data_IF_261303105463
#
_entry.id   IF_261303105463
#
_cell.length_a   1.000
_cell.length_b   1.000
_cell.length_c   1.000
_cell.angle_alpha   90.00
_cell.angle_beta   90.00
_cell.angle_gamma   90.00
#
_symmetry.space_group_name_H-M   'P 1'
#
loop_
_entity.id
_entity.type
_entity.pdbx_description
1 polymer ?
#
# COMPACT_ATOMS: atom_id res chain seq x y z
N UNK A 1 -24.82 -15.92 16.64
CA UNK A 1 -23.30 -16.07 16.71
C UNK A 1 -22.62 -14.68 17.07
N UNK A 2 -21.91 -15.00 18.16
CA UNK A 2 -21.35 -14.06 18.84
C UNK A 2 -20.21 -13.55 18.20
N UNK A 3 -20.03 -12.10 17.52
CA UNK A 3 -18.79 -11.46 17.20
C UNK A 3 -17.95 -11.13 17.76
N UNK A 4 -17.70 -11.93 18.85
CA UNK A 4 -16.40 -11.50 19.59
C UNK A 4 -15.13 -10.91 19.52
N UNK A 5 -14.95 -12.11 18.50
CA UNK A 5 -13.30 -11.62 18.06
C UNK A 5 -13.63 -10.56 16.96
N UNK A 6 -14.12 -10.38 15.83
CA UNK A 6 -14.75 -8.97 15.27
C UNK A 6 -14.43 -7.64 16.49
N UNK A 7 -15.08 -7.98 17.52
CA UNK A 7 -14.69 -6.60 18.52
C UNK A 7 -13.76 -6.41 18.75
N UNK A 8 -13.30 -7.43 19.46
CA UNK A 8 -11.48 -7.34 19.79
C UNK A 8 -10.76 -6.81 19.16
N UNK A 9 -10.57 -7.17 17.63
CA UNK A 9 -9.48 -6.48 16.71
C UNK A 9 -10.42 -5.26 16.58
N UNK A 10 -11.67 -5.10 16.92
CA UNK A 10 -12.02 -3.47 16.59
C UNK A 10 -11.25 -2.83 17.58
N UNK A 11 -11.53 -3.15 18.65
CA UNK A 11 -11.37 -2.16 20.11
C UNK A 11 -9.41 -2.07 19.93
N UNK A 12 -9.41 -3.11 19.36
CA UNK A 12 -7.46 -2.93 19.67
C UNK A 12 -7.01 -2.47 18.18
N UNK A 13 -7.46 -2.27 17.53
CA UNK A 13 -7.45 -1.24 16.43
C UNK A 13 -7.70 0.27 16.45
N UNK A 14 -8.63 0.22 17.59
CA UNK A 14 -9.01 1.83 17.91
C UNK A 14 -8.41 2.45 18.92
N UNK A 15 -7.75 1.50 19.74
CA UNK A 15 -6.98 1.63 20.97
C UNK A 15 -5.74 2.13 21.08
N UNK A 16 -5.10 3.27 21.54
CA UNK A 16 -4.13 3.65 21.77
C UNK A 16 -3.60 3.57 23.10
N UNK A 17 -2.76 3.19 23.56
CA UNK A 17 -2.73 3.13 25.56
C UNK A 17 -1.10 4.04 25.28
N UNK A 18 -1.17 5.35 25.71
CA UNK A 18 0.25 5.81 25.44
C UNK A 18 0.68 5.46 26.83
N UNK A 19 1.80 5.44 27.42
CA UNK A 19 2.95 4.99 28.13
C UNK A 19 3.85 6.70 28.52
N UNK A 20 4.17 6.69 29.57
CA UNK A 20 4.58 8.30 29.82
C UNK A 20 6.42 7.69 30.54
N UNK A 21 7.30 7.82 29.80
CA UNK A 21 8.34 7.34 29.97
C UNK A 21 9.14 8.79 30.71
N UNK A 22 10.16 8.80 31.23
CA UNK A 22 11.22 9.51 31.96
C UNK A 22 12.48 9.54 30.47
N UNK A 23 12.84 10.70 29.80
CA UNK A 23 13.48 10.37 28.56
C UNK A 23 15.08 11.44 28.90
N UNK A 24 15.96 11.80 28.47
CA UNK A 24 17.10 12.49 28.32
C UNK A 24 17.06 13.13 26.93
N UNK A 25 15.84 13.96 26.13
CA UNK A 25 15.83 14.83 24.97
C UNK A 25 16.27 15.49 24.58
N UNK A 26 16.91 15.82 23.63
CA UNK A 26 17.75 16.89 22.88
C UNK A 26 16.20 18.39 22.44
N UNK A 27 16.91 19.40 23.09
CA UNK A 27 15.39 20.42 22.63
C UNK A 27 15.52 21.11 21.91
N UNK A 28 17.03 21.68 21.40
CA UNK A 28 17.42 22.08 19.75
C UNK A 28 18.28 21.60 19.05
N UNK A 29 18.02 21.81 18.12
CA UNK A 29 19.35 21.52 16.97
C UNK A 29 20.50 21.93 17.15
N UNK A 30 21.58 20.97 17.03
CA UNK A 30 22.35 21.85 16.86
C UNK A 30 23.20 22.28 18.36
N UNK A 31 22.54 21.99 19.47
CA UNK A 31 23.14 21.45 20.90
C UNK A 31 23.56 20.60 21.16
N UNK A 32 24.44 19.82 22.54
CA UNK A 32 24.57 18.81 23.30
C UNK A 32 23.83 18.63 24.36
N UNK A 33 23.16 19.88 24.43
CA UNK A 33 22.31 19.80 26.02
C UNK A 33 21.36 18.98 25.67
N UNK A 34 21.15 18.38 26.97
CA UNK A 34 19.87 17.55 26.89
C UNK A 34 18.90 17.82 28.20
N UNK A 35 17.84 17.55 28.16
CA UNK A 35 16.55 17.49 29.44
C UNK A 35 16.58 16.73 29.81
N UNK A 36 16.59 16.19 30.85
CA UNK A 36 15.44 15.25 31.57
C UNK A 36 14.00 15.77 31.74
N UNK A 37 12.93 14.88 30.95
CA UNK A 37 11.76 15.20 31.04
C UNK A 37 11.09 14.26 30.71
N UNK A 38 9.13 14.16 31.08
CA UNK A 38 8.56 12.97 30.79
C UNK A 38 8.29 12.99 29.41
N UNK A 39 8.21 12.29 29.01
CA UNK A 39 7.32 12.22 27.51
C UNK A 39 6.63 11.15 27.20
N UNK A 40 5.79 11.20 26.37
CA UNK A 40 4.55 10.08 25.71
C UNK A 40 5.41 8.99 24.46
N UNK A 41 5.47 7.99 25.17
CA UNK A 41 5.95 6.80 24.25
C UNK A 41 4.80 5.63 23.75
N UNK A 42 5.46 5.09 22.51
CA UNK A 42 3.98 4.71 21.71
C UNK A 42 5.17 3.65 20.75
N UNK A 43 6.60 3.17 21.50
CA UNK A 43 7.38 2.04 21.00
C UNK A 43 6.95 0.38 20.37
N UNK A 44 5.79 0.78 21.73
CA UNK A 44 5.60 -1.02 22.37
C UNK A 44 4.54 -1.29 21.19
N UNK A 45 3.70 -0.48 20.59
CA UNK A 45 2.71 -0.56 19.50
C UNK A 45 2.88 -0.26 18.12
N UNK A 46 4.35 -0.20 17.68
CA UNK A 46 4.75 -0.35 16.72
C UNK A 46 5.06 -1.43 15.36
N UNK A 47 5.61 -1.45 14.47
CA UNK A 47 6.69 -2.67 13.57
C UNK A 47 7.78 -2.88 13.92
N UNK A 48 8.68 -2.27 14.88
CA UNK A 48 10.11 -2.71 15.41
C UNK A 48 10.48 -3.43 16.14
N UNK A 49 11.75 -3.72 16.16
CA UNK A 49 12.09 -5.20 17.07
C UNK A 49 11.74 -5.53 18.28
N UNK A 50 11.10 -4.43 19.27
CA UNK A 50 10.70 -4.56 20.44
C UNK A 50 9.52 -4.64 20.23
N UNK A 51 8.71 -4.34 19.47
CA UNK A 51 7.06 -4.39 19.24
C UNK A 51 6.64 -5.50 18.29
N UNK A 52 7.66 -6.78 17.99
CA UNK A 52 7.17 -7.57 17.05
C UNK A 52 5.93 -8.75 17.95
N UNK A 53 5.66 -8.35 19.16
CA UNK A 53 4.54 -8.99 19.84
C UNK A 53 2.92 -8.13 19.53
N UNK A 54 3.14 -7.12 19.21
CA UNK A 54 1.75 -6.33 18.70
C UNK A 54 1.14 -6.78 17.53
N UNK A 55 2.41 -6.24 16.14
CA UNK A 55 2.21 -6.69 14.84
C UNK A 55 1.61 -8.31 15.43
N UNK A 56 2.12 -9.15 15.78
CA UNK A 56 1.69 -10.53 15.65
C UNK A 56 0.48 -10.84 16.23
N UNK A 57 0.22 -10.41 17.48
CA UNK A 57 -1.16 -9.77 18.20
C UNK A 57 -2.08 -9.16 17.02
N UNK A 58 -1.89 -8.13 16.26
CA UNK A 58 -2.89 -7.71 15.60
C UNK A 58 -3.44 -8.87 14.36
N UNK A 59 -2.24 -9.72 13.74
CA UNK A 59 -2.15 -10.45 12.99
C UNK A 59 -3.12 -11.69 13.29
N UNK A 60 -3.19 -12.37 14.36
CA UNK A 60 -3.92 -13.18 15.34
C UNK A 60 -5.33 -12.86 15.21
N UNK A 61 -5.96 -11.47 15.71
CA UNK A 61 -6.81 -11.02 15.67
C UNK A 61 -7.92 -10.61 14.46
N UNK A 62 -7.03 -10.56 13.48
CA UNK A 62 -7.55 -10.07 12.25
C UNK A 62 -7.99 -11.55 12.00
N UNK A 63 -7.37 -12.71 11.83
CA UNK A 63 -7.49 -13.68 11.60
C UNK A 63 -8.55 -14.47 11.70
N UNK A 64 -8.56 -14.22 13.19
CA UNK A 64 -10.13 -14.31 13.97
C UNK A 64 -11.36 -13.83 13.74
N UNK A 65 -11.06 -12.88 13.88
CA UNK A 65 -12.41 -11.67 13.29
C UNK A 65 -12.90 -11.97 11.68
N UNK A 66 -11.96 -12.90 10.80
CA UNK A 66 -12.36 -12.58 9.59
C UNK A 66 -13.22 -14.36 9.89
N UNK A 67 -12.52 -15.10 10.90
CA UNK A 67 -13.43 -16.28 11.17
C UNK A 67 -14.94 -15.58 11.26
N UNK A 68 -15.09 -14.83 12.26
CA UNK A 68 -16.27 -14.27 12.73
C UNK A 68 -17.40 -13.73 11.57
N UNK A 69 -16.64 -13.25 10.57
CA UNK A 69 -16.87 -12.81 9.48
C UNK A 69 -17.15 -13.50 8.54
N UNK A 70 -17.08 -14.49 8.04
CA UNK A 70 -17.31 -16.04 7.63
C UNK A 70 -18.24 -16.39 7.45
N UNK A 71 -18.29 -16.73 8.81
CA UNK A 71 -19.61 -17.39 9.20
C UNK A 71 -20.78 -16.72 9.21
N UNK A 72 -21.13 -15.77 8.82
CA UNK A 72 -21.65 -14.75 8.83
C UNK A 72 -22.94 -14.96 6.99
N UNK A 73 -23.85 -14.72 6.56
CA UNK A 73 -24.25 -14.73 5.75
C UNK A 73 -24.07 -13.33 4.80
N UNK A 74 -24.34 -13.84 3.31
CA UNK A 74 -23.96 -12.37 2.26
C UNK A 74 -24.26 -10.83 2.76
N UNK A 75 -25.79 -11.06 3.17
CA UNK A 75 -25.84 -9.37 3.34
C UNK A 75 -25.86 -9.01 4.50
N UNK A 76 -25.09 -9.90 5.92
CA UNK A 76 -24.42 -9.37 6.97
C UNK A 76 -23.60 -9.10 6.82
N UNK A 77 -22.25 -10.12 5.89
CA UNK A 77 -20.85 -9.73 6.12
C UNK A 77 -21.22 -7.87 5.42
N UNK A 78 -22.20 -7.75 3.97
CA UNK A 78 -22.36 -6.08 3.62
C UNK A 78 -22.40 -5.25 4.20
N UNK A 79 -23.03 -5.40 5.28
CA UNK A 79 -23.73 -4.74 6.90
C UNK A 79 -22.83 -4.33 7.16
N UNK A 80 -21.56 -5.55 7.63
CA UNK A 80 -20.45 -5.13 8.73
C UNK A 80 -19.09 -4.72 8.16
N UNK A 81 -19.16 -4.94 6.75
CA UNK A 81 -18.18 -3.87 5.63
C UNK A 81 -18.53 -2.82 5.40
N UNK A 82 -19.74 -2.14 5.99
CA UNK A 82 -19.88 -0.68 6.06
C UNK A 82 -19.74 -0.24 7.27
N UNK A 83 -19.69 -1.04 8.28
CA UNK A 83 -19.36 -0.37 9.30
C UNK A 83 -17.80 -0.20 9.37
N UNK A 84 -17.38 -1.42 9.09
CA UNK A 84 -15.69 -1.33 8.94
C UNK A 84 -15.52 -0.30 8.27
N UNK A 85 -15.89 0.58 6.72
CA UNK A 85 -15.82 1.22 6.16
C UNK A 85 -15.60 3.10 7.01
N UNK A 86 -16.83 2.71 7.98
CA UNK A 86 -16.80 3.76 8.99
C UNK A 86 -15.28 3.84 10.08
N UNK A 87 -14.90 2.68 10.36
CA UNK A 87 -13.85 2.93 11.11
C UNK A 87 -12.70 3.51 10.12
N UNK A 88 -12.58 2.91 8.41
CA UNK A 88 -11.62 3.17 7.77
C UNK A 88 -11.36 5.26 7.51
N UNK A 89 -12.49 5.69 7.79
CA UNK A 89 -12.82 6.74 7.34
C UNK A 89 -12.02 7.35 8.21
N UNK A 90 -12.05 7.24 10.03
CA UNK A 90 -11.34 7.70 10.88
C UNK A 90 -9.40 7.96 10.81
N UNK A 91 -9.45 6.72 10.22
CA UNK A 91 -7.65 6.48 9.33
C UNK A 91 -7.64 7.46 8.50
N UNK A 92 -8.54 7.60 7.86
CA UNK A 92 -8.34 8.52 6.55
C UNK A 92 -8.17 10.43 6.88
N UNK A 93 -9.10 10.86 8.16
CA UNK A 93 -9.69 11.69 8.46
C UNK A 93 -8.04 12.03 9.55
N UNK A 94 -7.42 10.97 10.60
CA UNK A 94 -6.06 10.93 10.98
C UNK A 94 -4.87 11.85 10.23
N UNK A 95 -4.71 11.10 8.81
CA UNK A 95 -3.74 11.18 8.10
C UNK A 95 -4.02 12.74 7.28
N UNK A 96 -5.11 13.07 7.24
CA UNK A 96 -5.44 14.76 6.92
C UNK A 96 -4.82 15.55 7.64
N UNK A 97 -5.03 15.06 9.09
CA UNK A 97 -4.61 16.11 10.48
C UNK A 97 -3.08 15.64 10.47
N UNK A 98 -2.58 14.53 10.79
CA UNK A 98 -1.24 14.34 10.93
C UNK A 98 -0.24 14.81 9.96
N UNK A 99 -0.43 14.85 8.65
CA UNK A 99 -0.03 15.91 7.28
C UNK A 99 0.41 17.00 7.34
N UNK A 100 -0.70 17.68 8.07
CA UNK A 100 -0.90 19.17 8.29
C UNK A 100 -0.22 19.57 9.40
N UNK A 101 0.42 18.39 10.60
CA UNK A 101 0.79 19.28 11.95
C UNK A 101 2.55 18.34 11.63
N UNK A 102 2.30 17.02 11.06
CA UNK A 102 3.74 16.40 11.13
C UNK A 102 4.89 17.52 10.14
N UNK A 103 6.11 17.33 11.03
CA UNK A 103 7.32 17.31 10.08
C UNK A 103 8.62 16.84 10.62
N UNK A 104 8.88 16.31 9.82
CA UNK A 104 10.66 15.51 9.89
C UNK A 104 11.83 16.35 10.64
N UNK A 105 12.06 17.80 10.39
CA UNK A 105 12.81 18.31 11.08
C UNK A 105 12.23 19.04 12.37
N UNK A 106 11.00 18.48 13.18
CA UNK A 106 11.15 18.74 14.21
C UNK A 106 11.43 17.78 15.49
N UNK A 107 12.33 18.11 16.26
CA UNK A 107 12.61 17.47 17.25
C UNK A 107 11.66 17.32 18.50
N UNK A 108 10.71 18.57 18.70
CA UNK A 108 10.00 18.52 19.85
C UNK A 108 8.49 19.07 18.92
N UNK A 109 7.47 18.49 19.53
CA UNK A 109 6.24 19.17 18.82
C UNK A 109 5.22 19.98 19.96
N UNK A 110 4.62 20.87 19.70
CA UNK A 110 3.77 21.62 20.65
C UNK A 110 3.23 20.23 20.86
N UNK A 111 2.60 20.62 22.61
CA UNK A 111 2.39 19.42 23.73
C UNK A 111 0.52 19.60 23.13
N UNK A 112 0.26 20.25 22.41
CA UNK A 112 -1.24 20.39 21.65
C UNK A 112 -1.50 19.31 20.38
N UNK A 113 0.17 18.75 20.03
CA UNK A 113 -0.42 18.04 18.94
C UNK A 113 -1.10 16.67 18.62
N UNK A 114 -1.01 16.36 19.72
CA UNK A 114 -1.76 15.07 20.07
C UNK A 114 -3.26 15.02 19.55
N UNK A 115 -3.84 16.56 20.21
CA UNK A 115 -4.66 16.70 20.14
C UNK A 115 -5.33 17.49 18.87
N UNK A 116 -4.33 18.31 17.92
CA UNK A 116 -4.16 18.68 16.42
C UNK A 116 -4.46 17.65 15.42
N UNK A 117 -3.89 16.42 16.19
CA UNK A 117 -4.02 15.18 14.92
C UNK A 117 -5.63 14.81 15.30
N UNK A 118 -5.94 15.21 16.12
CA UNK A 118 -7.27 15.24 16.83
C UNK A 118 -7.49 13.29 17.31
N UNK A 119 -6.71 12.92 17.90
CA UNK A 119 -6.05 11.26 18.23
C UNK A 119 -6.85 11.03 18.97
N UNK A 120 -7.29 11.78 20.33
CA UNK A 120 -8.29 11.82 20.94
C UNK A 120 -10.32 11.45 20.30
N UNK A 121 -10.39 12.47 19.70
CA UNK A 121 -11.91 12.40 19.04
C UNK A 121 -11.60 11.35 18.00
N UNK A 122 -10.85 10.93 17.43
CA UNK A 122 -11.35 9.63 16.15
C UNK A 122 -10.58 7.88 17.36
N UNK A 123 -10.10 8.16 18.04
CA UNK A 123 -9.70 7.13 18.67
C UNK A 123 -9.85 6.48 20.40
N UNK A 124 -9.70 5.70 20.54
CA UNK A 124 -9.73 5.67 22.11
C UNK A 124 -8.74 5.35 22.71
N UNK A 125 -7.97 6.71 23.45
CA UNK A 125 -6.80 6.95 23.80
C UNK A 125 -6.54 6.88 25.51
N UNK A 126 -5.79 5.69 26.12
CA UNK A 126 -5.90 5.58 27.39
C UNK A 126 -4.29 6.55 27.55
N UNK A 127 -4.68 6.70 29.05
CA UNK A 127 -3.57 7.73 29.45
C UNK A 127 -2.95 9.03 28.90
N UNK A 128 -3.90 9.86 27.99
CA UNK A 128 -3.88 11.23 27.21
C UNK A 128 -3.96 12.17 28.53
N UNK A 129 -2.86 12.88 28.82
CA UNK A 129 -3.54 13.84 30.10
C UNK A 129 -3.80 15.49 28.94
N UNK A 130 -4.42 16.29 29.81
CA UNK A 130 -4.25 17.49 29.22
C UNK A 130 -3.32 18.32 28.31
N UNK A 131 -3.20 19.12 27.64
CA UNK A 131 -2.44 20.09 27.34
C UNK A 131 -1.58 20.56 28.05
N UNK A 132 -2.12 20.93 28.89
CA UNK A 132 -1.29 21.62 29.95
C UNK A 132 -0.37 20.54 30.89
N UNK A 133 -0.69 19.15 30.51
CA UNK A 133 0.01 18.46 31.48
C UNK A 133 2.43 18.56 31.01
N UNK A 134 2.72 18.49 32.09
CA UNK A 134 4.35 18.73 32.14
C UNK A 134 5.08 17.16 31.43
N UNK A 135 4.39 17.42 29.93
CA UNK A 135 4.81 16.07 29.12
C UNK A 135 4.99 16.09 27.59
N UNK A 136 6.46 16.31 27.48
CA UNK A 136 6.43 16.27 25.71
C UNK A 136 6.08 15.51 25.27
N UNK A 137 5.72 15.86 23.73
CA UNK A 137 5.71 15.01 22.51
C UNK A 137 7.24 15.16 21.50
N UNK A 138 7.41 13.86 21.90
CA UNK A 138 8.85 14.45 21.02
C UNK A 138 8.37 13.75 19.29
N UNK A 139 9.70 13.99 18.74
CA UNK A 139 10.03 13.49 17.71
C UNK A 139 9.54 11.85 17.07
N UNK A 140 10.27 11.42 17.97
CA UNK A 140 10.33 10.20 17.84
C UNK A 140 8.62 9.35 18.58
N UNK A 141 7.83 9.88 19.26
CA UNK A 141 6.50 9.92 19.29
C UNK A 141 5.85 9.99 17.99
N UNK A 142 6.09 11.36 17.74
CA UNK A 142 5.31 11.78 16.67
C UNK A 142 4.70 10.47 15.67
N UNK A 143 6.55 10.08 15.37
CA UNK A 143 7.07 8.97 13.94
C UNK A 143 6.24 8.21 14.38
N UNK A 144 6.86 7.25 15.68
CA UNK A 144 6.24 5.90 16.24
C UNK A 144 4.64 6.36 16.11
N UNK A 145 3.71 7.02 16.58
CA UNK A 145 2.36 7.40 16.29
C UNK A 145 2.04 7.14 14.62
N UNK A 146 2.57 7.75 13.48
CA UNK A 146 2.53 7.73 12.28
C UNK A 146 2.62 6.07 12.14
N UNK A 147 3.71 5.57 12.10
CA UNK A 147 3.83 4.02 11.67
C UNK A 147 3.41 2.97 12.46
N UNK A 148 2.39 3.26 14.04
CA UNK A 148 1.41 2.40 14.68
C UNK A 148 0.57 2.78 13.58
N UNK A 149 -0.61 3.58 13.36
CA UNK A 149 -1.70 4.21 12.82
C UNK A 149 -1.28 3.55 11.46
N UNK A 150 -0.41 3.48 10.55
CA UNK A 150 -0.37 2.44 9.40
C UNK A 150 -0.43 1.26 9.45
N UNK A 151 0.10 0.65 10.53
CA UNK A 151 -0.23 -0.58 11.05
C UNK A 151 -1.07 -1.37 10.86
N UNK A 152 -1.99 -0.62 12.00
CA UNK A 152 -3.43 -0.94 12.49
C UNK A 152 -4.32 -0.42 11.15
N UNK A 153 -4.20 0.54 10.56
CA UNK A 153 -4.66 0.64 8.93
C UNK A 153 -4.62 -0.23 7.95
N UNK A 154 -3.49 -1.07 7.61
CA UNK A 154 -3.06 -2.12 7.37
C UNK A 154 -3.99 -3.14 7.66
N UNK A 155 -4.31 -3.78 8.53
CA UNK A 155 -5.07 -4.96 8.83
C UNK A 155 -6.29 -4.52 8.66
N UNK A 156 -6.72 -3.39 9.05
CA UNK A 156 -7.79 -3.28 8.88
C UNK A 156 -8.45 -3.58 7.11
N UNK A 157 -7.58 -2.89 6.41
CA UNK A 157 -7.60 -3.39 4.53
C UNK A 157 -7.92 -4.63 4.63
N UNK A 158 -6.86 -5.20 5.51
CA UNK A 158 -6.82 -6.57 4.84
C UNK A 158 -8.07 -7.74 5.46
N UNK A 159 -8.71 -7.11 6.39
CA UNK A 159 -9.86 -8.05 7.01
C UNK A 159 -10.77 -7.32 5.77
N UNK A 160 -11.05 -6.12 5.39
CA UNK A 160 -12.02 -6.06 4.30
C UNK A 160 -11.84 -6.32 3.25
N UNK A 161 -10.44 -6.10 2.74
CA UNK A 161 -10.35 -6.92 1.44
C UNK A 161 -10.76 -8.42 1.45
N UNK A 162 -10.00 -9.24 2.28
CA UNK A 162 -10.52 -10.53 2.50
C UNK A 162 -12.48 -11.30 3.11
N UNK A 163 -13.07 -10.40 3.34
CA UNK A 163 -14.28 -10.28 3.72
C UNK A 163 -14.81 -10.26 2.46
N UNK A 164 -14.27 -9.25 1.53
CA UNK A 164 -14.94 -8.81 0.49
C UNK A 164 -14.53 -9.54 -0.75
N UNK A 165 -14.13 -10.42 -0.58
CA UNK A 165 -13.50 -11.92 -1.46
C UNK A 165 -14.32 -12.51 -1.08
N UNK A 166 -14.43 -13.31 -0.36
CA UNK A 166 -15.50 -14.13 0.55
C UNK A 166 -16.79 -14.42 -0.11
N UNK A 167 -17.42 -13.08 -0.30
CA UNK A 167 -18.46 -12.63 -0.93
C UNK A 167 -19.08 -12.79 -2.40
N UNK A 168 -17.58 -12.56 -2.58
CA UNK A 168 -17.66 -12.51 -4.39
C UNK A 168 -17.71 -13.95 -4.76
N UNK A 169 -19.25 -13.81 -5.88
CA UNK A 169 -19.36 -15.23 -6.46
C UNK A 169 -18.20 -15.58 -6.99
N UNK A 170 -17.66 -16.61 -6.56
CA UNK A 170 -16.95 -17.64 -7.77
C UNK A 170 -17.45 -17.77 -8.78
N UNK A 171 -17.14 -17.42 -9.96
CA UNK A 171 -18.03 -18.15 -10.87
C UNK A 171 -17.32 -19.46 -11.04
N UNK A 172 -18.21 -20.45 -11.22
CA UNK A 172 -17.84 -21.99 -10.96
C UNK A 172 -17.11 -22.06 -12.39
N UNK A 173 -16.24 -22.93 -12.31
CA UNK A 173 -15.51 -23.24 -13.36
C UNK A 173 -16.09 -23.57 -15.04
N UNK A 174 -17.48 -24.51 -14.47
CA UNK A 174 -18.60 -24.70 -15.68
C UNK A 174 -19.32 -23.61 -15.88
N UNK A 175 -19.55 -22.16 -15.20
CA UNK A 175 -19.67 -20.87 -15.87
C UNK A 175 -18.38 -19.91 -16.46
N UNK A 176 -17.58 -20.42 -16.14
CA UNK A 176 -16.60 -19.54 -16.56
C UNK A 176 -16.27 -20.32 -18.27
N UNK A 177 -16.63 -21.46 -17.62
CA UNK A 177 -16.58 -22.17 -19.23
C UNK A 177 -17.26 -21.73 -20.29
N UNK A 178 -18.69 -21.25 -19.67
CA UNK A 178 -19.76 -21.14 -20.63
C UNK A 178 -19.86 -19.84 -20.85
N UNK A 179 -19.06 -19.16 -20.42
CA UNK A 179 -18.85 -17.83 -20.12
C UNK A 179 -17.58 -17.47 -21.71
N UNK A 180 -16.85 -18.19 -21.28
CA UNK A 180 -15.77 -18.20 -22.82
C UNK A 180 -16.57 -19.35 -23.69
N UNK A 181 -17.11 -20.13 -24.09
CA UNK A 181 -17.49 -20.24 -25.21
C UNK A 181 -18.51 -19.26 -25.56
N UNK A 182 -19.19 -19.06 -25.10
CA UNK A 182 -20.26 -17.93 -25.38
C UNK A 182 -19.85 -16.30 -26.23
N UNK A 183 -18.31 -16.18 -25.69
CA UNK A 183 -17.35 -15.06 -26.17
C UNK A 183 -16.87 -15.79 -27.06
N UNK A 184 -16.53 -16.98 -27.63
CA UNK A 184 -15.84 -18.01 -28.75
C UNK A 184 -17.07 -17.75 -29.53
N UNK A 185 -17.82 -18.07 -29.66
CA UNK A 185 -19.66 -18.88 -30.55
C UNK A 185 -19.05 -16.94 -31.11
N UNK A 186 -19.60 -15.94 -30.00
CA UNK A 186 -19.48 -14.47 -30.99
C UNK A 186 -17.81 -14.09 -31.92
N UNK A 187 -16.83 -14.61 -31.38
CA UNK A 187 -15.84 -14.63 -32.28
C UNK A 187 -15.44 -15.44 -32.93
N UNK A 188 -16.15 -16.65 -33.38
CA UNK A 188 -16.10 -17.89 -34.48
C UNK A 188 -17.19 -17.38 -35.70
N UNK A 189 -17.79 -16.29 -35.43
CA UNK A 189 -18.74 -15.63 -36.67
C UNK A 189 -17.31 -14.98 -37.68
N UNK A 190 -16.42 -14.94 -37.48
CA UNK A 190 -15.03 -14.21 -38.16
C UNK A 190 -13.89 -15.20 -38.10
N UNK A 191 -13.86 -15.94 -39.13
CA UNK A 191 -12.59 -16.79 -39.76
C UNK A 191 -12.69 -17.95 -38.52
N UNK A 192 -12.36 -19.16 -38.91
CA UNK A 192 -11.54 -20.75 -38.96
C UNK A 192 -10.18 -20.29 -39.32
N UNK A 193 -9.44 -21.43 -39.23
CA UNK A 193 -8.96 -21.98 -38.28
C UNK A 193 -7.06 -22.29 -37.91
N UNK A 194 -6.53 -22.26 -37.25
CA UNK A 194 -5.60 -23.41 -37.39
C UNK A 194 -4.71 -24.03 -35.86
N UNK A 195 -5.61 -24.87 -35.62
CA UNK A 195 -4.90 -25.60 -34.43
C UNK A 195 -2.95 -25.52 -34.38
N UNK A 196 -3.10 -26.15 -33.13
CA UNK A 196 -2.12 -26.97 -32.77
C UNK A 196 -1.01 -26.74 -31.25
N UNK A 197 -1.12 -27.69 -30.55
CA UNK A 197 -0.25 -28.09 -29.28
C UNK A 197 1.00 -27.14 -28.22
N UNK A 198 0.81 -27.76 -26.96
CA UNK A 198 1.52 -28.39 -25.95
C UNK A 198 2.07 -27.17 -24.97
N UNK A 199 1.11 -27.60 -23.87
CA UNK A 199 1.73 -27.33 -22.74
C UNK A 199 2.87 -27.88 -22.30
N UNK A 200 3.96 -27.48 -21.59
CA UNK A 200 5.01 -28.48 -21.06
C UNK A 200 5.00 -27.86 -19.10
N UNK A 201 4.52 -28.68 -18.69
CA UNK A 201 4.72 -28.62 -17.15
C UNK A 201 6.12 -28.15 -16.58
N UNK A 202 6.62 -27.21 -15.84
CA UNK A 202 7.74 -27.38 -14.91
C UNK A 202 7.37 -27.23 -13.41
N UNK A 203 8.64 -27.85 -12.93
CA UNK A 203 8.30 -28.23 -11.87
C UNK A 203 8.69 -26.72 -10.62
N UNK A 204 8.56 -26.80 -9.71
CA UNK A 204 8.50 -25.98 -8.57
C UNK A 204 9.66 -26.58 -7.51
N UNK A 205 11.01 -26.16 -7.49
CA UNK A 205 11.77 -26.63 -5.99
C UNK A 205 11.88 -25.70 -5.45
N UNK A 206 11.78 -25.92 -3.76
CA UNK A 206 11.43 -25.49 -2.84
C UNK A 206 12.73 -24.97 -2.13
N UNK A 207 13.25 -23.89 -1.51
CA UNK A 207 13.95 -23.18 -0.66
C UNK A 207 13.57 -21.95 -0.01
N UNK A 208 13.68 -21.54 1.35
CA UNK A 208 13.16 -21.62 2.67
C UNK A 208 12.66 -19.93 2.79
N UNK A 209 11.33 -19.61 3.11
CA UNK A 209 10.90 -18.27 3.30
C UNK A 209 12.48 -17.31 4.31
N UNK A 210 12.59 -16.73 3.82
CA UNK A 210 13.63 -15.07 4.57
C UNK A 210 12.12 -14.48 4.67
N UNK A 211 11.54 -13.99 5.61
CA UNK A 211 10.61 -13.10 6.42
C UNK A 211 10.85 -12.03 6.17
N UNK A 212 10.05 -11.24 4.52
CA UNK A 212 10.64 -9.86 4.54
C UNK A 212 9.12 -9.08 5.34
N UNK A 213 9.74 -8.32 5.78
CA UNK A 213 8.96 -7.05 6.40
C UNK A 213 8.57 -5.93 5.40
N UNK A 214 7.44 -6.46 4.95
CA UNK A 214 6.50 -6.30 3.37
C UNK A 214 6.50 -4.27 3.82
N UNK A 215 7.07 -3.19 2.74
CA UNK A 215 6.75 -2.38 3.04
C UNK A 215 6.09 -2.06 1.77
N UNK A 216 5.39 -1.41 1.60
CA UNK A 216 4.52 -1.50 0.01
C UNK A 216 4.74 0.85 0.21
N UNK A 217 5.09 0.70 -1.26
CA UNK A 217 4.93 2.29 -2.25
C UNK A 217 3.62 2.75 -2.03
N UNK A 218 4.17 4.10 -1.63
CA UNK A 218 2.78 5.30 -1.37
C UNK A 218 3.44 6.07 -2.38
N UNK A 219 1.90 6.29 -3.32
CA UNK A 219 2.42 8.20 -3.62
C UNK A 219 1.85 9.60 -3.34
N UNK A 220 3.02 10.47 -3.51
CA UNK A 220 2.68 11.37 -3.04
C UNK A 220 1.44 11.72 -3.47
N UNK A 221 0.68 13.38 -2.79
CA UNK A 221 -0.90 13.23 -3.12
C UNK A 221 -0.71 13.80 -4.72
N UNK A 222 -1.51 13.75 -5.58
CA UNK A 222 -1.70 13.85 -6.91
C UNK A 222 -0.81 13.11 -7.69
N UNK A 223 0.21 12.74 -7.24
CA UNK A 223 1.24 12.14 -8.19
C UNK A 223 0.83 10.81 -8.73
N UNK A 224 -0.32 9.93 -7.96
CA UNK A 224 -0.21 8.73 -9.03
C UNK A 224 -1.62 8.71 -10.36
N UNK A 225 -2.72 9.85 -9.79
CA UNK A 225 -3.41 10.77 -10.90
C UNK A 225 -2.49 10.73 -11.89
N UNK A 226 -1.22 11.43 -11.71
CA UNK A 226 -0.74 11.83 -13.17
C UNK A 226 -0.01 11.26 -13.93
N UNK A 227 0.46 9.98 -13.19
CA UNK A 227 0.92 8.99 -13.57
C UNK A 227 0.00 7.84 -14.74
N UNK A 228 -1.44 8.00 -14.01
CA UNK A 228 -2.57 7.55 -14.65
C UNK A 228 -3.03 7.85 -15.60
N UNK A 229 -2.86 9.49 -16.07
CA UNK A 229 -3.38 10.02 -16.92
C UNK A 229 -2.17 9.20 -18.61
N UNK A 230 -0.77 9.82 -17.78
CA UNK A 230 0.20 8.98 -18.91
C UNK A 230 0.13 7.51 -19.23
N UNK A 231 -0.18 6.73 -18.09
CA UNK A 231 0.03 5.47 -18.32
C UNK A 231 -1.37 5.02 -18.93
N UNK A 232 -2.30 5.33 -19.37
CA UNK A 232 -3.60 4.97 -19.96
C UNK A 232 -3.42 4.65 -21.40
N UNK A 233 -2.42 5.17 -22.23
CA UNK A 233 -2.27 5.10 -23.58
C UNK A 233 -1.15 4.09 -23.84
N UNK A 234 -1.05 3.51 -22.70
CA UNK A 234 0.03 2.54 -22.78
C UNK A 234 -0.97 0.93 -22.27
N UNK A 235 -1.87 0.85 -21.94
CA UNK A 235 -2.97 -0.52 -21.64
C UNK A 235 -4.04 -0.03 -22.59
N UNK A 236 -4.73 -1.13 -23.19
CA UNK A 236 -5.85 -1.56 -23.41
C UNK A 236 -7.03 -0.37 -22.65
N UNK A 237 -8.07 0.05 -22.87
CA UNK A 237 -9.55 0.25 -22.52
C UNK A 237 -9.63 -0.39 -21.72
N UNK A 238 -9.66 -1.79 -21.26
CA UNK A 238 -10.41 -2.45 -20.61
C UNK A 238 -9.83 -2.78 -19.29
N UNK A 239 -8.54 -2.22 -19.46
CA UNK A 239 -7.76 -2.43 -18.03
C UNK A 239 -7.54 -0.87 -17.27
N UNK A 240 -7.92 0.36 -17.73
CA UNK A 240 -7.99 1.24 -17.34
C UNK A 240 -8.42 1.48 -15.92
N UNK A 241 -9.74 0.61 -15.96
CA UNK A 241 -10.12 0.64 -14.30
C UNK A 241 -9.21 0.14 -13.49
N UNK A 242 -9.07 -0.86 -14.14
CA UNK A 242 -8.35 -2.03 -12.91
C UNK A 242 -6.32 -1.35 -12.71
N UNK A 243 -6.01 -0.60 -13.73
CA UNK A 243 -4.95 0.48 -13.38
C UNK A 243 -5.11 1.65 -12.62
N UNK A 244 -6.21 2.31 -12.92
CA UNK A 244 -6.95 3.12 -11.82
C UNK A 244 -6.98 2.79 -10.25
N UNK A 245 -7.44 1.68 -10.48
CA UNK A 245 -7.65 1.48 -8.87
C UNK A 245 -6.37 0.56 -7.86
N UNK A 246 -5.44 0.12 -8.66
CA UNK A 246 -3.91 -0.09 -8.69
C UNK A 246 -2.91 1.10 -8.22
N UNK A 247 -3.61 1.92 -9.03
CA UNK A 247 -2.23 3.30 -8.69
C UNK A 247 -3.11 3.94 -7.70
N UNK A 248 -4.13 4.13 -7.37
CA UNK A 248 -4.63 5.21 -6.35
C UNK A 248 -5.32 4.37 -5.02
N UNK A 249 -5.72 3.35 -4.95
CA UNK A 249 -6.02 2.28 -3.90
C UNK A 249 -4.88 1.29 -3.88
N UNK A 250 -4.46 0.70 -4.35
CA UNK A 250 -3.64 -0.45 -4.33
C UNK A 250 -4.16 -1.80 -4.51
N UNK A 251 -5.13 -1.85 -5.21
CA UNK A 251 -6.01 -2.90 -5.11
C UNK A 251 -5.48 -3.75 -6.50
N UNK A 252 -4.55 -5.06 -6.32
CA UNK A 252 -4.01 -5.73 -6.95
C UNK A 252 -5.13 -6.46 -7.81
N UNK A 253 -4.38 -6.34 -9.22
CA UNK A 253 -5.55 -6.87 -10.03
C UNK A 253 -5.48 -8.34 -10.22
N UNK A 254 -6.18 -9.07 -10.85
CA UNK A 254 -6.95 -10.44 -10.66
C UNK A 254 -5.59 -10.96 -11.94
N UNK A 255 -5.21 -10.45 -12.58
CA UNK A 255 -3.95 -10.68 -13.90
C UNK A 255 -3.17 -9.19 -13.97
N UNK A 256 -1.78 -9.87 -14.16
CA UNK A 256 -0.81 -8.54 -14.32
C UNK A 256 -1.68 -7.73 -15.38
N UNK A 257 -1.58 -6.63 -15.45
CA UNK A 257 -1.43 -5.72 -16.62
C UNK A 257 -0.89 -5.44 -17.75
N UNK A 258 -1.16 -5.49 -18.62
CA UNK A 258 0.25 -5.43 -20.07
C UNK A 258 0.16 -4.10 -20.28
N UNK A 259 1.25 -3.60 -19.96
CA UNK A 259 1.64 -2.69 -20.50
C UNK A 259 2.62 -2.23 -22.05
N UNK A 260 1.62 -1.78 -22.66
CA UNK A 260 2.08 -1.86 -24.28
C UNK A 260 3.35 -1.43 -24.56
N UNK A 261 4.38 -0.94 -23.70
CA UNK A 261 5.29 -0.58 -24.01
C UNK A 261 6.81 -1.32 -23.66
N UNK A 262 7.64 -1.03 -24.08
CA UNK A 262 9.06 -2.14 -23.14
C UNK A 262 8.99 -1.93 -21.83
N UNK A 263 9.39 -3.24 -21.24
CA UNK A 263 9.24 -3.49 -19.64
C UNK A 263 10.29 -2.32 -18.70
N UNK A 264 11.38 -2.06 -19.62
CA UNK A 264 12.44 -1.30 -19.41
C UNK A 264 11.63 0.13 -19.09
N UNK A 265 11.05 0.62 -20.02
CA UNK A 265 10.46 1.86 -19.90
C UNK A 265 9.15 1.97 -18.07
N UNK A 266 8.59 0.77 -17.99
CA UNK A 266 8.00 1.23 -17.15
C UNK A 266 8.34 1.15 -16.02
N UNK A 267 9.38 0.08 -15.90
CA UNK A 267 10.85 0.10 -14.62
C UNK A 267 11.55 1.35 -14.76
N UNK A 268 11.68 2.23 -15.43
CA UNK A 268 12.22 3.34 -15.24
C UNK A 268 11.52 4.37 -15.08
N UNK A 269 9.98 4.39 -15.46
CA UNK A 269 9.12 5.32 -14.78
C UNK A 269 8.84 5.48 -13.78
N UNK A 270 8.96 4.06 -12.57
CA UNK A 270 8.89 3.92 -11.48
C UNK A 270 9.90 4.25 -10.28
N UNK A 271 10.89 4.10 -11.31
CA UNK A 271 12.27 4.15 -10.84
C UNK A 271 12.31 6.10 -10.63
N UNK A 272 12.03 6.64 -11.62
CA UNK A 272 12.14 8.05 -11.49
C UNK A 272 11.30 8.55 -10.36
N UNK A 273 10.10 8.05 -10.35
CA UNK A 273 9.12 8.70 -9.44
C UNK A 273 9.80 8.56 -7.71
N UNK A 274 10.00 7.18 -7.40
CA UNK A 274 11.06 6.95 -6.11
C UNK A 274 12.10 7.63 -6.01
N UNK A 275 13.10 7.99 -7.31
CA UNK A 275 14.48 8.66 -7.02
C UNK A 275 14.21 10.13 -7.13
N UNK A 276 12.60 10.91 -7.33
CA UNK A 276 12.44 11.86 -6.92
C UNK A 276 10.97 12.05 -5.51
N UNK A 277 11.73 11.11 -5.02
CA UNK A 277 11.09 10.78 -3.69
C UNK A 277 9.14 11.51 -3.62
N UNK A 278 8.69 10.64 -4.88
CA UNK A 278 7.27 10.68 -5.71
C UNK A 278 6.51 9.52 -4.54
N UNK A 279 7.40 8.43 -4.75
CA UNK A 279 7.02 7.11 -3.81
C UNK A 279 7.74 7.21 -2.79
N UNK A 280 7.49 7.02 -1.65
CA UNK A 280 7.33 6.76 -0.47
C UNK A 280 6.88 5.76 0.57
N UNK A 281 7.55 5.70 1.46
CA UNK A 281 7.28 4.28 2.74
C UNK A 281 7.97 3.02 2.08
N UNK A 282 8.64 2.96 1.24
CA UNK A 282 9.05 1.60 0.82
C UNK A 282 10.45 1.18 0.42
N UNK A 283 11.72 1.00 0.11
CA UNK A 283 12.50 0.63 -0.31
C UNK A 283 12.80 0.38 -1.60
N UNK A 284 13.51 0.29 -2.57
CA UNK A 284 13.78 -0.07 -4.16
C UNK A 284 13.37 -1.12 -4.12
N UNK A 285 13.70 -2.68 -3.43
CA UNK A 285 13.46 -3.97 -3.57
C UNK A 285 12.21 -4.06 -3.17
N UNK A 286 11.57 -3.07 -2.33
CA UNK A 286 10.17 -3.40 -1.97
C UNK A 286 9.82 -2.87 -3.53
N UNK A 287 9.77 -1.51 -4.13
CA UNK A 287 8.86 -1.26 -5.24
C UNK A 287 9.45 -1.66 -6.16
N UNK A 288 10.49 -3.18 -6.36
CA UNK A 288 10.73 -4.16 -7.31
C UNK A 288 9.23 -5.43 -7.28
N UNK A 289 9.37 -5.50 -6.31
CA UNK A 289 8.75 -6.65 -5.69
C UNK A 289 7.00 -6.02 -5.67
N UNK A 290 6.64 -4.97 -5.41
CA UNK A 290 5.70 -4.51 -5.56
C UNK A 290 4.81 -4.59 -7.24
N UNK A 291 5.59 -4.06 -8.17
CA UNK A 291 5.81 -4.27 -9.46
C UNK A 291 5.49 -5.44 -10.35
N UNK A 292 6.78 -6.71 -9.79
CA UNK A 292 6.47 -7.82 -10.28
C UNK A 292 5.30 -8.60 -10.55
N UNK A 293 4.79 -8.81 -9.51
CA UNK A 293 3.81 -9.45 -9.53
C UNK A 293 1.87 -8.43 -10.13
N UNK A 294 2.38 -7.29 -10.57
CA UNK A 294 1.01 -6.46 -10.55
C UNK A 294 0.50 -6.10 -12.67
N UNK A 295 2.21 -6.00 -13.16
CA UNK A 295 2.70 -6.00 -14.40
C UNK A 295 3.30 -7.06 -14.90
N UNK A 296 2.74 -6.81 -16.22
CA UNK A 296 3.54 -7.82 -17.79
C UNK A 296 3.77 -6.64 -18.93
N UNK A 297 4.84 -6.78 -19.39
CA UNK A 297 5.04 -6.09 -21.02
C UNK A 297 5.12 -6.73 -22.07
N UNK A 298 4.73 -5.86 -23.33
CA UNK A 298 5.12 -6.34 -24.37
C UNK A 298 6.48 -6.77 -25.11
N UNK A 299 6.92 -7.55 -25.21
CA UNK A 299 8.40 -8.16 -25.91
C UNK A 299 8.49 -7.54 -27.34
N UNK A 300 9.30 -7.08 -28.07
CA UNK A 300 9.74 -7.20 -29.40
C UNK A 300 9.26 -8.19 -30.31
N UNK A 301 8.07 -9.30 -29.60
CA UNK A 301 7.65 -10.00 -30.82
C UNK A 301 5.87 -9.83 -30.51
N UNK A 302 5.55 -8.90 -30.01
CA UNK A 302 4.14 -8.74 -29.24
C UNK A 302 3.97 -9.67 -28.46
N UNK A 303 4.79 -10.48 -27.56
CA UNK A 303 4.29 -11.39 -26.62
C UNK A 303 4.52 -10.63 -25.16
N UNK A 304 3.16 -11.05 -24.34
CA UNK A 304 3.55 -10.54 -23.01
C UNK A 304 4.09 -11.37 -22.33
N UNK A 305 5.31 -10.80 -21.56
CA UNK A 305 6.19 -11.01 -20.71
C UNK A 305 6.26 -10.63 -19.66
N UNK A 306 6.57 -11.70 -18.20
CA UNK A 306 6.60 -11.37 -16.91
C UNK A 306 7.68 -10.03 -16.88
N UNK A 307 7.42 -9.35 -15.70
CA UNK A 307 8.98 -8.09 -14.90
C UNK A 307 8.60 -9.45 -13.69
N UNK A 308 9.75 -10.22 -13.80
CA UNK A 308 10.72 -10.74 -12.47
C UNK A 308 11.20 -10.15 -11.77
N UNK A 309 11.35 -10.28 -10.84
CA UNK A 309 11.94 -9.12 -9.34
C UNK A 309 13.43 -9.08 -10.30
N UNK A 310 13.88 -10.38 -10.78
CA UNK A 310 15.76 -10.13 -11.08
C UNK A 310 15.66 -9.42 -11.98
N UNK A 311 14.80 -9.52 -13.07
CA UNK A 311 14.78 -8.18 -14.22
C UNK A 311 14.85 -6.82 -13.94
N UNK A 312 13.82 -6.87 -12.49
CA UNK A 312 13.78 -5.42 -12.11
C UNK A 312 14.54 -4.62 -11.47
N UNK A 313 15.37 -5.84 -10.58
CA UNK A 313 16.58 -5.55 -9.87
C UNK A 313 17.68 -4.71 -10.68
N UNK A 314 17.95 -5.43 -12.21
CA UNK A 314 18.60 -5.26 -13.21
C UNK A 314 18.46 -3.96 -13.79
N UNK A 315 17.17 -2.97 -13.67
CA UNK A 315 16.68 -1.98 -14.21
C UNK A 315 16.64 -0.68 -13.73
N UNK A 316 16.36 -1.37 -11.87
CA UNK A 316 16.16 -0.30 -11.03
C UNK A 316 17.32 -0.30 -9.99
N UNK A 317 17.55 -1.13 -9.45
CA UNK A 317 18.47 -0.66 -7.92
C UNK A 317 20.26 -1.02 -8.67
N UNK A 318 20.28 -1.37 -10.53
CA UNK A 318 21.66 -1.84 -10.96
C UNK A 318 21.97 -0.16 -11.68
N UNK A 319 22.80 0.17 -12.08
CA UNK A 319 23.25 1.22 -13.26
C UNK A 319 23.62 0.28 -14.32
N UNK A 320 23.31 -0.89 -14.39
CA UNK A 320 23.80 -1.93 -15.74
C UNK A 320 22.84 -1.68 -16.95
N UNK A 321 21.30 -1.65 -16.82
CA UNK A 321 20.99 -1.27 -17.93
C UNK A 321 20.04 0.06 -18.08
N UNK A 322 20.67 1.75 -18.33
CA UNK A 322 19.99 2.34 -18.30
C UNK A 322 18.70 3.31 -19.78
N UNK A 323 17.49 3.34 -19.08
CA UNK A 323 16.45 3.46 -20.10
C UNK A 323 16.79 4.21 -21.23
N UNK A 324 16.69 3.87 -22.60
CA UNK A 324 17.49 4.71 -23.58
C UNK A 324 15.71 5.29 -24.13
N UNK A 325 14.60 5.56 -23.66
CA UNK A 325 13.66 5.81 -24.08
C UNK A 325 12.31 5.82 -23.04
N UNK A 326 12.66 6.65 -22.09
CA UNK A 326 12.00 7.45 -20.97
C UNK A 326 10.50 7.35 -21.50
N UNK A 327 9.68 7.15 -20.73
CA UNK A 327 8.42 7.61 -21.32
C UNK A 327 7.43 8.70 -20.49
N UNK A 328 8.67 9.03 -18.99
CA UNK A 328 8.25 10.45 -18.69
C UNK A 328 9.45 10.72 -18.29
N UNK A 329 9.29 12.51 -17.74
CA UNK A 329 10.24 13.18 -17.27
C UNK A 329 9.65 13.33 -16.07
N UNK A 330 10.09 14.01 -14.84
CA UNK A 330 9.80 15.01 -13.62
C UNK A 330 10.28 16.07 -13.84
N UNK A 331 9.34 17.48 -14.09
CA UNK A 331 9.81 18.52 -13.71
C UNK A 331 9.22 19.06 -12.08
N UNK A 332 10.33 20.18 -11.92
CA UNK A 332 10.02 20.68 -10.78
C UNK A 332 9.83 22.14 -11.00
N UNK A 333 8.19 22.68 -11.05
CA UNK A 333 8.23 24.08 -11.08
C UNK A 333 7.39 24.97 -9.41
N UNK A 334 8.15 25.72 -9.09
CA UNK A 334 7.44 26.63 -7.99
C UNK A 334 6.72 25.30 -6.72
N UNK A 335 7.72 24.96 -6.01
CA UNK A 335 7.79 23.48 -5.47
C UNK A 335 6.87 22.56 -5.60
N UNK A 336 6.37 22.28 -6.93
CA UNK A 336 5.29 21.07 -7.33
C UNK A 336 5.70 20.39 -8.21
N UNK A 337 5.40 19.14 -8.08
CA UNK A 337 6.11 18.51 -9.27
C UNK A 337 4.86 17.83 -10.44
N UNK A 338 5.37 17.63 -11.77
CA UNK A 338 5.02 17.38 -12.86
C UNK A 338 5.19 16.16 -13.39
N UNK A 339 4.62 15.17 -13.50
CA UNK A 339 4.89 13.89 -14.76
C UNK A 339 4.74 14.87 -16.12
N UNK A 340 5.40 14.97 -16.64
CA UNK A 340 5.17 14.80 -18.23
C UNK A 340 5.86 13.85 -18.95
N UNK A 341 5.15 13.58 -20.33
CA UNK A 341 5.20 12.71 -21.10
C UNK A 341 6.18 12.71 -22.30
N UNK A 342 7.48 12.19 -22.33
CA UNK A 342 8.69 12.52 -23.46
C UNK A 342 8.35 12.68 -24.46
N UNK A 343 8.48 13.57 -25.57
CA UNK A 343 8.13 13.40 -27.18
C UNK A 343 8.37 12.33 -27.40
N UNK A 344 7.66 11.96 -28.29
CA UNK A 344 7.81 10.58 -28.73
C UNK A 344 8.58 10.89 -30.56
N UNK A 345 9.54 10.63 -30.66
CA UNK A 345 10.67 10.91 -31.51
C UNK A 345 9.74 10.14 -33.01
N UNK A 346 8.57 10.38 -33.71
CA UNK A 346 8.92 9.52 -34.24
C UNK A 346 9.18 8.82 -35.33
N UNK A 347 9.26 8.12 -35.30
CA UNK A 347 10.00 7.31 -36.67
C UNK A 347 9.22 6.41 -37.68
#
# INVERSE_FOLDING_TARGET
MNMQHLQEFLTRIQTFDLRIVEDDIQMESGTNEKEHVKAYDLTYQTQYYDSFSYRSELRVLKDMAFIDLITLDKERIKLQLAELSKVRSRFKEFWGNYNQHYSEMKLIYDRSFIFSVRLDYLFIVNNLQSDGADIEVTSKFAEDLGDSVKLREKFLMELIYDAENSIKEHLSFEDFQKSLHAKKQEAIQADEPTEISKVQEAVFENEPPTKSIDRYPTFKPGIASQLLDLLREYFVSADHSKLERLLLSDEAPERPLVFRGFGNQLADAFKQLFDARLIVGCQMADLERWIAPKFNYLSNQAEARELTEGYLNGLMSTKTRPCKSPILKIEQKEDKFYILPTPRNKR
#
